data_IF_362365791957
#
_entry.id   IF_362365791957
#
_cell.length_a   1.000
_cell.length_b   1.000
_cell.length_c   1.000
_cell.angle_alpha   90.00
_cell.angle_beta   90.00
_cell.angle_gamma   90.00
#
_symmetry.space_group_name_H-M   'P 1'
#
loop_
_entity.id
_entity.type
_entity.pdbx_description
1 polymer ?
#
# COMPACT_ATOMS: atom_id res chain seq x y z
N UNK A 1 -35.66 46.72 20.37
CA UNK A 1 -34.67 47.16 20.42
C UNK A 1 -33.70 47.49 19.36
N UNK A 2 -33.26 48.09 18.85
CA UNK A 2 -32.82 48.44 17.25
C UNK A 2 -31.07 47.01 17.19
N UNK A 3 -31.58 46.43 15.88
CA UNK A 3 -30.44 45.80 15.45
C UNK A 3 -29.28 46.03 15.52
N UNK A 4 -28.77 47.44 15.68
CA UNK A 4 -27.70 48.26 15.46
C UNK A 4 -26.86 48.01 16.68
N UNK A 5 -27.86 48.01 18.40
CA UNK A 5 -27.52 47.99 19.44
C UNK A 5 -27.20 46.75 19.99
N UNK A 6 -27.71 45.74 19.54
CA UNK A 6 -27.32 44.43 19.58
C UNK A 6 -25.97 44.18 18.66
N UNK A 7 -25.54 44.29 17.76
CA UNK A 7 -24.27 43.99 17.59
C UNK A 7 -23.32 45.09 18.06
N UNK A 8 -23.49 45.99 18.95
CA UNK A 8 -22.98 46.89 19.59
C UNK A 8 -22.10 46.06 20.90
N UNK A 9 -23.67 45.56 21.27
CA UNK A 9 -23.39 44.87 22.94
C UNK A 9 -22.31 43.45 22.25
N UNK A 10 -22.70 42.92 21.36
CA UNK A 10 -21.96 41.62 20.98
C UNK A 10 -20.57 41.98 20.49
N UNK A 11 -20.34 42.83 20.05
CA UNK A 11 -18.80 43.67 19.97
C UNK A 11 -18.07 43.92 21.31
N UNK A 12 -18.55 44.14 22.26
CA UNK A 12 -17.92 44.14 23.46
C UNK A 12 -17.85 43.09 24.51
N UNK A 13 -18.74 42.06 24.03
CA UNK A 13 -18.69 40.70 24.73
C UNK A 13 -17.89 39.22 23.98
N UNK A 14 -17.13 40.43 22.98
CA UNK A 14 -16.18 39.09 22.00
C UNK A 14 -17.34 37.52 21.47
N UNK A 15 -18.28 37.95 20.71
CA UNK A 15 -19.71 36.99 20.75
C UNK A 15 -19.66 37.64 19.01
N UNK A 16 -19.21 38.09 18.30
CA UNK A 16 -19.03 39.17 17.34
C UNK A 16 -18.82 37.74 16.18
N UNK A 17 -19.65 37.47 14.90
CA UNK A 17 -19.09 36.60 13.68
C UNK A 17 -18.82 37.29 12.48
N UNK A 18 -18.17 36.96 11.71
CA UNK A 18 -17.44 37.43 10.71
C UNK A 18 -18.46 38.85 9.68
N UNK A 19 -19.42 38.11 9.35
CA UNK A 19 -20.71 38.58 8.94
C UNK A 19 -21.07 39.81 9.53
N UNK A 20 -21.50 39.43 10.30
CA UNK A 20 -21.79 40.89 11.42
C UNK A 20 -20.57 41.70 12.02
N UNK A 21 -19.86 41.80 11.30
CA UNK A 21 -18.04 42.58 11.64
C UNK A 21 -18.22 43.38 10.69
N UNK A 22 -18.36 42.75 9.10
CA UNK A 22 -19.28 44.19 7.84
C UNK A 22 -19.89 44.90 8.26
N UNK A 23 -21.05 44.43 8.68
CA UNK A 23 -22.19 45.60 9.04
C UNK A 23 -22.20 46.70 9.69
N UNK A 24 -21.01 46.55 10.79
CA UNK A 24 -20.82 47.29 11.71
C UNK A 24 -19.35 48.14 11.14
N UNK A 25 -18.69 47.63 10.12
CA UNK A 25 -17.63 48.87 9.44
C UNK A 25 -18.05 49.53 8.74
N UNK A 26 -19.47 49.77 7.77
CA UNK A 26 -20.41 50.38 7.54
C UNK A 26 -20.92 51.49 8.54
N UNK A 27 -20.95 51.33 9.45
CA UNK A 27 -21.84 52.17 10.69
C UNK A 27 -21.10 53.55 10.72
N UNK A 28 -20.99 54.58 10.33
CA UNK A 28 -20.72 55.88 10.27
C UNK A 28 -21.25 56.56 11.89
N UNK A 29 -21.59 55.89 12.37
CA UNK A 29 -22.54 56.06 13.92
C UNK A 29 -21.29 56.00 14.94
N UNK A 30 -20.48 54.86 15.16
CA UNK A 30 -20.09 54.51 15.85
C UNK A 30 -18.58 55.31 15.90
N UNK A 31 -18.07 55.70 14.82
CA UNK A 31 -16.98 57.47 15.19
C UNK A 31 -17.83 58.13 15.67
N UNK A 32 -18.62 58.56 15.40
CA UNK A 32 -19.42 59.80 16.05
C UNK A 32 -19.64 59.48 17.45
N UNK A 33 -20.34 58.43 18.00
CA UNK A 33 -20.62 58.01 19.43
C UNK A 33 -18.97 57.61 20.13
N UNK A 34 -17.79 57.54 19.32
CA UNK A 34 -16.61 57.02 19.87
C UNK A 34 -16.21 58.24 19.95
N UNK A 35 -16.25 59.94 19.41
CA UNK A 35 -15.64 60.84 19.34
C UNK A 35 -16.49 61.93 20.36
N UNK A 36 -18.16 61.81 20.27
CA UNK A 36 -18.54 62.36 21.34
C UNK A 36 -18.22 61.75 23.05
N UNK A 37 -18.55 60.41 22.60
CA UNK A 37 -18.04 60.51 24.20
C UNK A 37 -16.13 60.68 24.67
N UNK A 38 -15.26 60.43 23.88
CA UNK A 38 -13.96 60.55 24.05
C UNK A 38 -14.17 62.23 24.28
N UNK A 39 -14.79 63.31 23.80
CA UNK A 39 -14.96 64.70 24.06
C UNK A 39 -15.25 64.91 25.40
N UNK A 40 -16.70 63.80 25.82
CA UNK A 40 -17.14 63.94 26.68
C UNK A 40 -15.68 63.92 28.24
N UNK A 41 -15.20 62.91 28.06
CA UNK A 41 -14.58 62.01 28.71
C UNK A 41 -13.12 62.84 29.40
N UNK A 42 -12.74 63.94 28.30
CA UNK A 42 -11.73 64.55 27.80
C UNK A 42 -11.55 65.86 27.63
N UNK A 43 -12.33 66.72 28.98
CA UNK A 43 -12.73 67.90 28.59
C UNK A 43 -11.73 69.30 28.68
N UNK A 44 -10.28 68.64 29.09
CA UNK A 44 -8.91 69.18 28.77
C UNK A 44 -8.13 69.15 27.50
N UNK A 45 -8.58 69.18 26.51
CA UNK A 45 -7.69 68.75 24.77
C UNK A 45 -7.75 69.96 24.41
N UNK A 46 -8.13 71.47 25.30
CA UNK A 46 -8.08 72.61 24.69
C UNK A 46 -6.72 72.93 24.63
N UNK A 47 -6.10 72.70 25.10
CA UNK A 47 -4.40 72.88 25.22
C UNK A 47 -3.62 71.66 24.33
N UNK A 48 -3.86 70.46 24.25
CA UNK A 48 -2.95 69.72 24.03
C UNK A 48 -2.51 69.56 22.31
N UNK A 49 -1.35 70.27 21.79
CA UNK A 49 -0.80 69.96 20.69
C UNK A 49 -1.63 68.87 19.41
N UNK A 50 -2.68 69.72 18.25
CA UNK A 50 -3.00 68.35 17.58
C UNK A 50 -2.07 67.70 17.18
N UNK A 51 -1.96 66.20 17.23
CA UNK A 51 -1.30 65.32 16.31
C UNK A 51 -1.59 65.43 15.48
N UNK A 52 -0.35 65.48 14.53
CA UNK A 52 -0.29 65.41 13.08
C UNK A 52 -1.43 64.18 12.63
N UNK A 53 -2.15 64.61 11.52
CA UNK A 53 -2.92 63.43 11.20
C UNK A 53 -2.36 62.60 9.97
N UNK A 54 -0.75 62.97 9.78
CA UNK A 54 -0.10 61.87 9.51
C UNK A 54 0.31 60.85 10.06
N UNK A 55 1.12 61.08 11.53
CA UNK A 55 1.47 60.03 12.80
C UNK A 55 0.33 59.29 13.02
N UNK A 56 -1.13 59.82 12.89
CA UNK A 56 -2.47 59.17 13.24
C UNK A 56 -2.63 57.90 12.18
N UNK A 57 -2.49 57.85 11.16
CA UNK A 57 -2.75 57.43 9.68
C UNK A 57 -1.46 56.36 9.41
N UNK A 58 -0.44 56.55 10.66
CA UNK A 58 0.89 55.59 9.79
C UNK A 58 0.83 54.58 11.40
N UNK A 59 0.06 55.28 12.29
CA UNK A 59 0.13 54.36 13.50
C UNK A 59 -1.21 53.33 13.38
N UNK A 60 -2.39 53.94 12.33
CA UNK A 60 -3.83 53.21 12.37
C UNK A 60 -3.01 51.89 10.96
N UNK A 61 -2.23 52.40 10.51
CA UNK A 61 -1.74 51.52 9.10
C UNK A 61 -1.23 50.29 9.50
N UNK A 62 -0.20 50.96 11.06
CA UNK A 62 0.61 49.61 11.22
C UNK A 62 -0.12 48.76 12.16
N UNK A 63 -1.10 49.30 12.56
CA UNK A 63 -2.16 48.53 14.10
C UNK A 63 -3.09 47.58 12.94
N UNK A 64 -3.56 47.81 11.74
CA UNK A 64 -4.10 47.33 10.83
C UNK A 64 -3.43 45.96 10.28
N UNK A 65 -1.84 46.19 9.75
CA UNK A 65 -1.16 45.60 9.38
C UNK A 65 -0.70 44.66 10.45
N UNK A 66 -0.44 44.56 11.46
CA UNK A 66 -0.03 43.50 11.94
C UNK A 66 -1.17 42.87 12.78
N UNK A 67 -2.52 43.24 12.95
CA UNK A 67 -3.87 42.30 12.73
C UNK A 67 -4.10 41.72 11.90
N UNK A 68 -4.13 42.19 10.68
CA UNK A 68 -3.89 40.87 9.45
C UNK A 68 -2.82 40.41 9.20
N UNK A 69 -1.77 40.39 9.46
CA UNK A 69 -1.04 39.14 9.49
C UNK A 69 -1.21 38.23 10.52
N UNK A 70 -1.45 38.68 11.87
CA UNK A 70 -2.05 37.58 13.03
C UNK A 70 -3.01 36.68 12.73
N UNK A 71 -3.89 37.04 12.25
CA UNK A 71 -5.20 36.74 11.67
C UNK A 71 -5.25 35.55 11.14
N UNK A 72 -4.03 35.75 9.63
CA UNK A 72 -4.12 34.70 8.43
C UNK A 72 -3.07 33.63 9.08
N UNK A 73 -2.21 34.20 9.77
CA UNK A 73 -1.96 32.95 11.12
C UNK A 73 -2.40 31.66 10.91
N UNK A 74 -3.23 32.13 12.24
CA UNK A 74 -4.02 31.06 13.17
C UNK A 74 -4.46 30.27 11.79
N UNK A 75 -5.59 30.82 10.92
CA UNK A 75 -6.35 29.88 10.22
C UNK A 75 -5.89 28.63 9.66
N UNK A 76 -4.97 29.31 8.49
CA UNK A 76 -3.72 28.33 7.75
C UNK A 76 -3.65 26.94 8.63
N UNK A 77 -3.02 27.41 10.03
CA UNK A 77 -2.79 26.15 10.65
C UNK A 77 -3.48 25.02 11.00
N UNK A 78 -5.18 25.59 11.09
CA UNK A 78 -6.00 24.73 11.83
C UNK A 78 -6.48 24.05 10.74
N UNK A 79 -6.23 24.03 9.44
CA UNK A 79 -6.82 23.22 8.57
C UNK A 79 -5.74 22.14 7.63
N UNK A 80 -4.83 22.39 8.89
CA UNK A 80 -3.83 21.23 7.47
C UNK A 80 -3.53 20.28 8.21
N UNK A 81 -3.89 20.35 9.45
CA UNK A 81 -3.60 19.37 10.81
C UNK A 81 -4.66 18.18 10.92
N UNK A 82 -6.05 18.30 10.41
CA UNK A 82 -6.85 17.27 10.65
C UNK A 82 -6.39 16.53 8.85
N UNK A 83 -6.09 17.98 7.54
CA UNK A 83 -5.60 17.20 6.35
C UNK A 83 -4.10 16.09 6.39
N UNK A 84 -3.45 16.36 7.15
CA UNK A 84 -2.36 15.73 7.70
C UNK A 84 -2.95 14.49 8.09
N UNK A 85 -3.61 14.18 9.29
CA UNK A 85 -4.13 13.02 9.89
C UNK A 85 -4.72 12.25 8.94
N UNK A 86 -5.75 13.03 8.06
CA UNK A 86 -6.59 11.82 7.48
C UNK A 86 -5.44 11.24 6.26
N UNK A 87 -4.77 11.91 5.63
CA UNK A 87 -3.40 11.04 4.53
C UNK A 87 -2.66 10.13 5.77
N UNK A 88 -1.80 10.49 6.88
CA UNK A 88 -1.38 9.79 7.30
C UNK A 88 -2.31 8.51 7.65
N UNK A 89 -3.61 8.43 8.40
CA UNK A 89 -4.31 7.59 8.48
C UNK A 89 -5.09 6.48 7.27
N UNK A 90 -5.03 7.24 5.86
CA UNK A 90 -5.07 6.77 4.77
C UNK A 90 -3.86 5.84 4.35
N UNK A 91 -2.33 6.04 4.29
CA UNK A 91 -1.74 5.52 4.53
C UNK A 91 -1.23 4.40 5.00
N UNK A 92 -1.53 4.38 6.77
CA UNK A 92 -1.48 3.46 7.49
C UNK A 92 -2.30 2.43 7.49
N UNK A 93 -3.86 2.48 6.62
CA UNK A 93 -4.98 1.51 6.40
C UNK A 93 -4.46 0.83 4.58
N UNK A 94 -3.99 1.80 3.79
CA UNK A 94 -3.52 1.15 2.77
C UNK A 94 -2.19 0.35 2.92
N UNK A 95 -1.38 0.72 3.91
CA UNK A 95 -0.20 0.29 4.13
C UNK A 95 -0.39 -1.13 4.66
N UNK A 96 -0.95 -1.16 5.53
CA UNK A 96 -1.03 -2.42 6.57
C UNK A 96 -2.40 -3.16 5.59
N UNK A 97 -3.43 -2.72 4.41
CA UNK A 97 -4.09 -3.80 3.52
C UNK A 97 -2.88 -4.26 2.76
N UNK A 98 -2.17 -3.46 2.29
CA UNK A 98 -0.60 -3.94 1.24
C UNK A 98 0.16 -5.08 2.00
N UNK A 99 0.25 -4.56 3.23
CA UNK A 99 0.90 -5.57 3.77
C UNK A 99 0.01 -7.15 4.09
N UNK A 100 -1.06 -7.07 4.22
CA UNK A 100 -2.44 -7.91 4.79
C UNK A 100 -2.40 -9.13 3.82
N UNK A 101 -2.23 -8.26 2.28
CA UNK A 101 -2.18 -8.93 0.66
C UNK A 101 -0.74 -9.64 0.68
N UNK A 102 -0.27 -8.96 1.26
CA UNK A 102 1.27 -9.34 0.71
C UNK A 102 1.44 -10.21 1.99
N UNK A 103 1.07 -10.27 3.09
CA UNK A 103 1.88 -11.56 4.14
C UNK A 103 2.00 -12.62 3.69
N UNK A 104 1.46 -12.99 2.84
CA UNK A 104 1.44 -14.84 1.87
C UNK A 104 2.92 -14.47 1.79
N UNK A 105 3.85 -13.39 1.77
CA UNK A 105 5.22 -13.82 1.52
C UNK A 105 5.49 -14.21 2.72
N UNK A 106 5.19 -14.88 3.97
CA UNK A 106 6.13 -15.02 5.26
C UNK A 106 5.52 -16.54 5.51
N UNK A 107 4.70 -16.61 4.84
CA UNK A 107 4.21 -18.32 4.79
C UNK A 107 5.21 -19.15 4.45
N UNK A 108 5.75 -19.92 5.41
CA UNK A 108 6.77 -20.80 5.91
C UNK A 108 6.73 -21.70 5.09
N UNK A 109 7.11 -21.75 3.97
CA UNK A 109 6.51 -23.24 2.99
C UNK A 109 7.14 -24.49 3.84
N UNK A 110 6.31 -24.95 4.65
CA UNK A 110 6.78 -26.34 4.62
C UNK A 110 7.25 -27.61 3.82
N UNK A 111 7.98 -28.37 3.42
CA UNK A 111 7.73 -29.43 2.95
C UNK A 111 8.21 -30.33 3.56
N UNK A 112 7.56 -31.43 2.96
CA UNK A 112 8.03 -32.88 2.79
C UNK A 112 8.86 -33.82 1.84
N UNK A 113 9.90 -34.15 2.41
CA UNK A 113 10.87 -34.76 1.81
C UNK A 113 10.55 -36.47 1.97
N UNK A 114 10.57 -37.54 0.74
CA UNK A 114 10.95 -38.90 1.10
C UNK A 114 12.09 -39.08 0.00
N UNK A 115 12.59 -40.52 0.70
CA UNK A 115 14.32 -40.75 0.07
C UNK A 115 13.49 -42.28 -0.07
N UNK A 116 14.20 -42.46 -1.29
CA UNK A 116 13.54 -44.41 -1.66
C UNK A 116 15.15 -44.71 -1.75
N UNK A 117 15.19 -45.21 -0.69
CA UNK A 117 16.22 -46.31 -0.33
C UNK A 117 15.88 -47.70 -1.65
N UNK A 118 15.07 -47.91 -2.01
CA UNK A 118 14.85 -49.13 -2.55
C UNK A 118 13.50 -48.45 -3.75
N UNK A 119 12.95 -49.41 -4.77
CA UNK A 119 12.09 -49.46 -5.79
C UNK A 119 11.01 -49.11 -4.73
N UNK A 120 10.34 -47.88 -4.77
CA UNK A 120 8.62 -47.39 -4.54
C UNK A 120 8.02 -47.17 -5.07
N UNK A 121 6.88 -47.01 -4.93
CA UNK A 121 5.48 -46.06 -4.92
C UNK A 121 4.75 -45.76 -4.06
N UNK A 122 5.07 -44.28 -4.29
CA UNK A 122 5.07 -43.25 -3.32
C UNK A 122 3.41 -42.02 -4.28
N UNK A 123 2.67 -42.01 -3.62
CA UNK A 123 1.72 -40.79 -3.82
C UNK A 123 1.42 -40.19 -3.53
N UNK A 124 1.46 -38.83 -3.91
CA UNK A 124 1.31 -37.41 -4.13
C UNK A 124 0.07 -37.04 -3.33
N UNK A 125 -0.34 -35.93 -2.78
CA UNK A 125 -1.65 -35.26 -2.57
C UNK A 125 -2.55 -35.22 -2.95
N UNK A 126 -2.09 -34.63 -4.40
CA UNK A 126 -3.18 -34.81 -5.92
C UNK A 126 -3.31 -36.16 -6.03
N UNK A 127 -2.99 -37.06 -6.16
CA UNK A 127 -3.41 -38.27 -6.59
C UNK A 127 -2.53 -38.68 -7.36
N UNK A 128 -1.43 -38.13 -7.67
CA UNK A 128 -0.31 -37.80 -8.73
C UNK A 128 0.40 -39.64 -8.33
N UNK A 129 1.00 -39.92 -8.82
CA UNK A 129 1.99 -41.45 -8.63
C UNK A 129 3.65 -41.15 -8.83
N UNK A 130 4.41 -41.63 -7.88
CA UNK A 130 6.16 -41.41 -8.27
C UNK A 130 6.62 -42.86 -7.76
N UNK A 131 6.94 -43.60 -9.19
CA UNK A 131 7.47 -44.45 -9.04
C UNK A 131 9.43 -43.82 -8.82
N UNK A 132 9.57 -44.13 -7.94
CA UNK A 132 11.09 -43.60 -7.28
C UNK A 132 12.04 -45.01 -7.26
N UNK A 133 13.18 -45.02 -8.41
CA UNK A 133 13.94 -45.74 -8.05
C UNK A 133 15.04 -45.61 -6.63
N UNK A 134 15.68 -46.55 -6.55
CA UNK A 134 17.23 -46.13 -5.15
C UNK A 134 17.51 -45.08 -5.30
N UNK A 135 18.39 -44.73 -4.36
CA UNK A 135 19.05 -43.58 -3.78
C UNK A 135 18.00 -42.40 -4.42
N UNK A 136 16.95 -41.75 -4.86
CA UNK A 136 16.59 -41.13 -5.56
C UNK A 136 15.70 -40.40 -4.10
N UNK A 137 15.28 -39.09 -4.40
CA UNK A 137 14.58 -38.56 -3.16
C UNK A 137 13.74 -37.23 -4.35
N UNK A 138 12.51 -37.26 -3.27
CA UNK A 138 11.43 -35.97 -3.58
C UNK A 138 10.88 -35.23 -2.48
N UNK A 139 10.98 -33.74 -2.94
CA UNK A 139 10.74 -33.06 -1.91
C UNK A 139 9.76 -32.07 -2.53
N UNK A 140 8.43 -31.83 -2.10
CA UNK A 140 6.94 -31.13 -2.23
C UNK A 140 6.64 -30.10 -1.12
N UNK A 141 5.99 -29.42 -1.19
CA UNK A 141 5.57 -28.36 -0.57
C UNK A 141 3.88 -28.88 0.05
N UNK A 142 3.82 -29.11 1.50
CA UNK A 142 2.67 -29.73 2.21
C UNK A 142 1.71 -29.01 1.85
N UNK A 143 1.25 -27.81 1.02
CA UNK A 143 0.32 -27.27 0.51
C UNK A 143 -0.06 -28.04 -0.58
N UNK A 144 0.22 -29.02 -1.29
CA UNK A 144 0.55 -29.48 -2.39
C UNK A 144 -0.42 -29.35 -3.39
N UNK A 145 -2.06 -29.18 -2.87
CA UNK A 145 -2.77 -28.93 -4.00
C UNK A 145 -2.95 -27.33 -4.36
N UNK A 146 -2.29 -26.31 -3.53
CA UNK A 146 -2.69 -25.29 -4.47
C UNK A 146 -1.04 -24.87 -5.46
N UNK A 147 -0.02 -25.69 -4.89
CA UNK A 147 1.18 -25.57 -5.57
C UNK A 147 2.07 -27.06 -6.04
N UNK A 148 1.78 -27.42 -6.90
CA UNK A 148 2.13 -28.41 -7.39
C UNK A 148 3.41 -28.99 -7.86
N UNK A 149 4.23 -28.35 -7.01
CA UNK A 149 6.01 -28.39 -7.07
C UNK A 149 6.25 -29.41 -6.87
N UNK A 150 7.21 -30.30 -7.34
CA UNK A 150 7.89 -31.14 -6.85
C UNK A 150 9.53 -31.19 -7.41
N UNK A 151 10.67 -31.11 -6.10
CA UNK A 151 11.69 -31.18 -6.80
C UNK A 151 12.37 -32.47 -6.82
N UNK A 152 13.08 -32.74 -7.78
CA UNK A 152 13.54 -34.12 -7.68
C UNK A 152 15.37 -34.41 -8.11
N UNK A 153 15.45 -35.32 -6.91
CA UNK A 153 16.94 -35.78 -6.90
C UNK A 153 16.63 -37.31 -7.68
N UNK A 154 17.43 -37.45 -8.35
CA UNK A 154 18.00 -39.49 -8.93
C UNK A 154 17.32 -39.48 -9.66
N UNK A 155 16.78 -40.50 -10.21
CA UNK A 155 15.46 -41.59 -11.23
C UNK A 155 14.07 -41.47 -10.66
N UNK A 156 12.97 -41.29 -11.05
CA UNK A 156 11.40 -41.36 -10.83
C UNK A 156 10.87 -41.43 -12.29
N UNK A 157 10.21 -42.14 -12.11
CA UNK A 157 8.88 -41.83 -13.39
C UNK A 157 7.44 -41.81 -12.59
N UNK A 158 7.08 -40.39 -13.35
CA UNK A 158 6.12 -39.84 -13.02
C UNK A 158 4.80 -40.46 -13.87
N UNK A 159 3.71 -40.69 -13.02
CA UNK A 159 2.00 -40.69 -13.53
C UNK A 159 1.36 -39.66 -13.44
N UNK A 160 1.29 -38.37 -13.46
CA UNK A 160 0.80 -37.25 -13.33
C UNK A 160 -0.60 -37.14 -13.57
N UNK A 161 -1.62 -37.19 -12.42
CA UNK A 161 -3.07 -36.69 -12.62
C UNK A 161 -3.56 -35.61 -13.20
N UNK A 162 -4.43 -35.68 -14.03
CA UNK A 162 -4.76 -34.75 -15.03
C UNK A 162 -5.68 -33.56 -13.71
N UNK A 163 -5.13 -32.55 -13.54
CA UNK A 163 -6.40 -31.35 -12.83
C UNK A 163 -6.80 -30.04 -13.73
N UNK A 164 -7.91 -29.29 -14.18
CA UNK A 164 -8.04 -28.63 -14.54
C UNK A 164 -7.91 -27.17 -14.31
N UNK A 165 -7.32 -26.81 -15.19
CA UNK A 165 -6.29 -25.52 -14.79
C UNK A 165 -5.18 -25.22 -13.70
N UNK A 166 -4.61 -26.22 -13.34
CA UNK A 166 -3.53 -26.35 -12.60
C UNK A 166 -2.33 -27.27 -13.18
N UNK A 167 -0.84 -26.76 -13.46
CA UNK A 167 -0.17 -27.43 -14.04
C UNK A 167 1.04 -28.14 -12.64
N UNK A 168 1.45 -29.45 -13.03
CA UNK A 168 2.32 -30.04 -12.25
C UNK A 168 3.85 -29.59 -12.93
N UNK A 169 4.92 -29.30 -11.91
CA UNK A 169 6.01 -28.97 -12.21
C UNK A 169 7.08 -29.77 -11.30
N UNK A 170 7.73 -30.39 -12.10
CA UNK A 170 9.09 -31.70 -11.89
C UNK A 170 10.35 -30.48 -11.65
N UNK A 171 11.02 -30.31 -10.58
CA UNK A 171 12.46 -28.89 -10.64
C UNK A 171 13.37 -30.39 -10.84
N UNK A 172 14.40 -30.24 -11.33
CA UNK A 172 15.78 -30.99 -11.90
C UNK A 172 16.70 -30.13 -11.80
N UNK A 173 18.19 -30.10 -11.03
CA UNK A 173 18.65 -28.79 -11.11
C UNK A 173 18.68 -27.71 -11.32
N UNK A 174 19.02 -27.49 -12.72
CA UNK A 174 18.12 -25.69 -12.99
C UNK A 174 17.96 -25.69 -14.42
N UNK A 175 17.19 -26.91 -13.96
CA UNK A 175 15.64 -27.14 -15.15
C UNK A 175 14.17 -27.52 -14.61
N UNK A 176 13.18 -27.30 -15.59
CA UNK A 176 11.83 -27.87 -14.73
C UNK A 176 11.31 -28.41 -15.92
N UNK A 177 10.18 -29.24 -15.80
CA UNK A 177 9.17 -30.11 -16.38
C UNK A 177 8.26 -29.54 -16.03
N UNK A 178 7.54 -29.49 -16.97
CA UNK A 178 5.76 -28.60 -16.73
C UNK A 178 4.89 -29.15 -17.56
N UNK A 179 3.75 -30.10 -16.77
CA UNK A 179 2.91 -30.96 -17.08
C UNK A 179 1.59 -30.68 -16.52
N UNK A 180 0.21 -30.90 -17.51
CA UNK A 180 -1.18 -30.78 -17.16
C UNK A 180 -1.36 -32.36 -16.89
N UNK A 181 -0.90 -33.59 -17.08
CA UNK A 181 -1.41 -34.53 -17.14
C UNK A 181 -0.50 -35.78 -18.08
N UNK A 182 0.41 -35.88 -17.34
CA UNK A 182 1.18 -37.02 -18.29
C UNK A 182 2.02 -37.85 -17.53
N UNK A 183 2.89 -39.14 -18.58
CA UNK A 183 3.29 -40.29 -17.63
C UNK A 183 4.59 -40.17 -18.26
N UNK A 184 5.95 -39.70 -17.51
CA UNK A 184 7.20 -39.61 -18.32
C UNK A 184 7.95 -40.06 -17.14
N UNK A 185 9.60 -40.62 -17.58
CA UNK A 185 10.64 -40.85 -16.46
C UNK A 185 11.49 -39.59 -16.47
N UNK A 186 12.16 -39.46 -15.80
CA UNK A 186 13.25 -38.64 -15.84
C UNK A 186 14.92 -39.95 -14.98
N UNK A 187 15.73 -40.21 -15.84
CA UNK A 187 16.67 -40.72 -15.04
C UNK A 187 17.91 -39.86 -15.46
N UNK A 188 18.40 -39.75 -14.22
CA UNK A 188 19.58 -39.17 -14.05
C UNK A 188 20.56 -39.97 -14.37
N UNK A 189 21.59 -39.57 -14.87
CA UNK A 189 22.73 -40.34 -15.66
C UNK A 189 24.05 -39.83 -15.12
N UNK A 190 25.04 -40.87 -14.92
CA UNK A 190 26.18 -40.91 -14.38
C UNK A 190 26.96 -39.65 -14.45
N UNK A 191 26.98 -39.05 -15.89
CA UNK A 191 27.77 -37.57 -16.39
C UNK A 191 26.80 -36.71 -15.97
N UNK A 192 26.07 -36.55 -15.52
CA UNK A 192 25.21 -35.51 -14.48
C UNK A 192 24.06 -34.94 -15.91
N UNK A 193 24.10 -35.67 -16.86
CA UNK A 193 22.84 -35.37 -18.15
C UNK A 193 21.80 -36.09 -17.38
N UNK A 194 20.85 -35.45 -17.98
CA UNK A 194 18.97 -35.73 -17.33
C UNK A 194 18.47 -36.24 -18.37
N UNK A 195 18.22 -37.60 -18.51
CA UNK A 195 17.38 -38.27 -19.82
C UNK A 195 15.50 -37.85 -19.40
N UNK A 196 15.22 -37.33 -20.33
CA UNK A 196 13.71 -37.67 -19.68
C UNK A 196 12.78 -37.98 -21.07
N UNK A 197 12.33 -39.00 -20.67
CA UNK A 197 11.47 -39.92 -21.72
C UNK A 197 10.01 -39.46 -21.60
N UNK A 198 9.42 -38.92 -22.58
CA UNK A 198 7.68 -38.99 -22.53
C UNK A 198 7.16 -40.30 -23.13
N UNK A 199 6.14 -40.78 -22.12
CA UNK A 199 5.39 -42.07 -22.47
C UNK A 199 4.24 -41.08 -22.85
N UNK A 200 3.40 -40.59 -22.40
CA UNK A 200 2.16 -40.05 -22.82
C UNK A 200 1.67 -38.65 -22.16
N UNK A 201 0.95 -37.71 -22.90
CA UNK A 201 0.45 -36.59 -22.92
C UNK A 201 1.65 -35.54 -23.22
N UNK A 202 1.92 -34.12 -22.66
CA UNK A 202 2.84 -33.61 -23.24
C UNK A 202 3.73 -32.83 -22.18
N UNK A 203 5.02 -32.54 -22.44
CA UNK A 203 5.63 -32.24 -21.21
C UNK A 203 6.35 -30.86 -21.96
N UNK A 204 6.66 -30.14 -20.98
CA UNK A 204 7.18 -28.28 -21.60
C UNK A 204 8.15 -28.18 -20.48
N UNK A 205 9.60 -28.64 -21.14
CA UNK A 205 10.95 -28.55 -20.43
C UNK A 205 11.20 -27.24 -20.75
N UNK A 206 12.05 -26.40 -19.30
CA UNK A 206 12.28 -25.48 -19.38
C UNK A 206 13.49 -24.89 -18.56
N UNK A 207 14.56 -24.80 -19.28
CA UNK A 207 15.87 -24.53 -18.65
C UNK A 207 16.15 -23.21 -18.02
N UNK A 208 16.32 -23.00 -16.97
CA UNK A 208 15.98 -21.56 -15.92
C UNK A 208 17.26 -20.73 -16.50
N UNK A 209 18.66 -21.23 -16.87
CA UNK A 209 19.38 -21.03 -17.18
C UNK A 209 19.97 -19.47 -18.84
N UNK A 210 18.72 -19.94 -19.90
CA UNK A 210 18.64 -19.36 -20.61
C UNK A 210 17.41 -19.57 -21.65
N UNK A 211 16.51 -19.61 -20.32
CA UNK A 211 14.81 -19.41 -20.55
C UNK A 211 14.37 -20.27 -21.84
N UNK A 212 15.16 -21.20 -22.24
CA UNK A 212 14.91 -21.97 -23.65
C UNK A 212 13.82 -22.84 -23.27
N UNK A 213 12.94 -23.14 -23.99
CA UNK A 213 11.81 -23.89 -24.19
C UNK A 213 11.31 -24.96 -24.86
N UNK A 214 11.23 -26.50 -24.67
CA UNK A 214 11.28 -27.58 -25.24
C UNK A 214 10.07 -28.07 -25.35
N UNK A 215 9.09 -28.65 -25.92
CA UNK A 215 7.67 -28.86 -26.23
C UNK A 215 7.91 -30.59 -26.40
N UNK A 216 7.83 -31.73 -26.01
CA UNK A 216 8.02 -32.79 -26.19
C UNK A 216 6.69 -33.64 -26.29
N UNK A 217 6.84 -34.43 -27.57
CA UNK A 217 5.74 -35.35 -27.81
C UNK A 217 5.78 -36.90 -27.38
N UNK A 218 5.21 -37.59 -27.00
CA UNK A 218 4.84 -38.74 -26.66
C UNK A 218 6.18 -39.52 -27.27
N UNK A 219 6.62 -40.22 -26.82
CA UNK A 219 7.95 -41.23 -27.22
C UNK A 219 9.30 -40.74 -27.84
N UNK A 220 8.82 -39.40 -27.56
CA UNK A 220 10.18 -38.34 -27.43
C UNK A 220 10.99 -38.81 -25.98
N UNK A 221 12.60 -38.41 -26.57
CA UNK A 221 14.02 -38.25 -25.33
C UNK A 221 14.16 -37.08 -25.66
N UNK A 222 14.90 -36.42 -24.39
CA UNK A 222 16.00 -34.98 -24.50
C UNK A 222 17.25 -36.16 -23.23
N UNK A 223 17.96 -35.12 -23.57
CA UNK A 223 19.21 -35.31 -22.81
C UNK A 223 19.99 -34.39 -22.41
#
# INVERSE_FOLDING_TARGET
MSYKSELIRKLFSDRLKKDELKDLSEIDMIERKMKVQWEEQNPIAENSERVDPEIGDYIWAKIVKEYKVRSKRKSIRQFYYPLAAACVALAAVLGGWLFYVNSDFFVKEEFAEVVATRNMLYQLPDSSEVWMYPNSSIRFAKNFNKDRRVWLEGSSMFHVRKQHGNTFKVYIDKAFIEVKGTRFLVDKKEAGNNEITLFNGCVEFNVEATGKQIVMKPMEKIF
#
